data_IF_050696160576
#
_entry.id   IF_050696160576
#
_cell.length_a   1.000
_cell.length_b   1.000
_cell.length_c   1.000
_cell.angle_alpha   90.00
_cell.angle_beta   90.00
_cell.angle_gamma   90.00
#
_symmetry.space_group_name_H-M   'P 1'
#
loop_
_entity.id
_entity.type
_entity.pdbx_description
1 polymer ?
#
# COMPACT_ATOMS: atom_id res chain seq x y z
N UNK A 1 50.98 16.58 -6.68
CA UNK A 1 50.92 17.94 -5.91
C UNK A 1 50.03 17.86 -4.70
N UNK A 2 50.74 18.30 -3.90
CA UNK A 2 50.23 17.94 -2.40
C UNK A 2 49.12 19.04 -1.54
N UNK A 3 48.10 18.87 -1.55
CA UNK A 3 46.82 19.63 -0.99
C UNK A 3 47.16 20.43 0.05
N UNK A 4 48.35 20.79 0.67
CA UNK A 4 48.84 21.48 1.60
C UNK A 4 48.88 23.06 1.43
N UNK A 5 49.08 23.73 -0.28
CA UNK A 5 49.37 24.76 -0.78
C UNK A 5 48.13 25.65 -0.86
N UNK A 6 47.21 25.23 -0.76
CA UNK A 6 46.01 25.90 -1.47
C UNK A 6 45.72 26.90 -0.50
N UNK A 7 45.46 26.75 1.33
CA UNK A 7 45.04 27.76 2.01
C UNK A 7 45.94 28.80 2.75
N UNK A 8 47.22 28.81 1.87
CA UNK A 8 48.06 30.32 2.16
C UNK A 8 47.85 31.32 1.13
N UNK A 9 46.77 30.98 0.02
CA UNK A 9 46.34 32.33 -0.88
C UNK A 9 44.94 33.20 -0.84
N UNK A 10 44.68 32.74 0.47
CA UNK A 10 43.26 33.62 1.03
C UNK A 10 43.25 34.19 2.10
N UNK A 11 43.96 35.65 1.53
CA UNK A 11 44.16 36.33 3.57
C UNK A 11 43.17 36.96 4.14
N UNK A 12 42.44 35.81 5.07
CA UNK A 12 41.75 36.51 6.10
C UNK A 12 42.32 36.78 7.89
N UNK A 13 42.97 38.14 7.67
CA UNK A 13 43.52 38.36 8.65
C UNK A 13 42.25 38.42 9.73
N UNK A 14 41.97 38.56 10.80
CA UNK A 14 41.78 39.02 12.43
C UNK A 14 40.31 40.04 12.35
N UNK A 15 39.83 39.75 13.44
CA UNK A 15 38.23 40.64 14.25
C UNK A 15 37.27 40.56 14.01
N UNK A 16 36.18 39.99 14.78
CA UNK A 16 35.52 40.99 15.65
C UNK A 16 33.61 40.36 14.74
N UNK A 17 33.16 40.05 15.55
CA UNK A 17 31.72 39.77 15.79
C UNK A 17 30.95 38.77 15.72
N UNK A 18 29.58 38.59 16.64
CA UNK A 18 29.19 37.87 17.16
C UNK A 18 28.06 37.17 16.02
N UNK A 19 28.41 35.65 15.20
CA UNK A 19 27.68 35.02 15.57
C UNK A 19 27.62 33.54 15.78
N UNK A 20 26.44 33.12 16.85
CA UNK A 20 26.69 31.59 17.29
C UNK A 20 26.93 30.68 16.20
N UNK A 21 27.65 30.07 15.78
CA UNK A 21 28.17 28.70 14.72
C UNK A 21 27.93 27.93 15.73
N UNK A 22 26.71 27.47 15.99
CA UNK A 22 26.81 26.12 16.50
C UNK A 22 27.82 25.01 15.40
N UNK A 23 28.25 24.28 15.99
CA UNK A 23 29.32 23.47 16.01
C UNK A 23 28.17 22.20 15.27
N UNK A 24 28.10 22.58 13.61
CA UNK A 24 27.78 21.05 13.20
C UNK A 24 28.56 20.40 13.44
N UNK A 25 28.32 19.38 14.32
CA UNK A 25 29.25 17.46 14.95
C UNK A 25 28.54 16.90 13.41
N UNK A 26 29.39 16.61 12.89
CA UNK A 26 29.22 15.44 11.86
C UNK A 26 28.66 14.31 12.54
N UNK A 27 27.47 14.07 12.54
CA UNK A 27 26.65 12.91 12.85
C UNK A 27 27.21 11.75 11.95
N UNK A 28 27.99 10.86 12.35
CA UNK A 28 28.34 9.96 11.78
C UNK A 28 26.97 9.31 10.95
N UNK A 29 27.02 9.18 9.84
CA UNK A 29 25.35 8.78 9.07
C UNK A 29 25.85 7.82 9.40
N UNK A 30 24.62 6.86 10.14
CA UNK A 30 24.92 5.34 10.07
C UNK A 30 24.42 4.87 8.86
N UNK A 31 25.36 3.70 7.90
CA UNK A 31 25.56 3.34 6.92
C UNK A 31 24.08 2.26 6.79
N UNK A 32 22.32 3.09 6.13
CA UNK A 32 21.82 2.65 6.55
C UNK A 32 21.48 1.60 5.37
N UNK A 33 22.04 0.28 5.31
CA UNK A 33 21.83 -0.58 4.62
C UNK A 33 20.22 -0.84 5.10
N UNK A 34 19.36 -0.13 4.82
CA UNK A 34 18.18 -1.22 5.26
C UNK A 34 17.77 -1.15 3.60
N UNK A 35 17.52 -2.39 3.70
CA UNK A 35 17.13 -3.34 2.61
C UNK A 35 15.91 -2.84 1.44
N UNK A 36 16.13 -1.62 0.96
CA UNK A 36 15.15 -1.05 -0.05
C UNK A 36 14.37 -2.28 -1.23
N UNK A 37 13.02 -2.98 0.02
CA UNK A 37 12.38 -3.55 -0.55
C UNK A 37 11.35 -1.92 -1.27
N UNK A 38 10.49 -2.47 -2.38
CA UNK A 38 9.70 -1.71 -2.78
C UNK A 38 8.51 -1.72 -1.89
N UNK A 39 8.34 -0.36 -1.06
CA UNK A 39 7.41 -0.49 0.21
C UNK A 39 6.76 0.92 -0.09
N UNK A 40 5.31 1.25 -0.17
CA UNK A 40 4.89 2.58 -0.63
C UNK A 40 5.03 3.24 1.15
N UNK A 41 5.68 3.86 0.93
CA UNK A 41 6.77 5.11 2.19
C UNK A 41 5.31 5.68 2.84
N UNK A 42 4.17 5.49 3.42
CA UNK A 42 3.28 6.35 3.93
C UNK A 42 3.62 7.40 4.72
N UNK A 43 2.97 8.81 4.82
CA UNK A 43 3.55 9.90 5.92
C UNK A 43 3.65 9.58 7.19
N UNK A 44 4.56 9.79 8.04
CA UNK A 44 5.36 9.88 9.47
C UNK A 44 3.77 9.41 10.37
N UNK A 45 3.15 8.54 10.81
CA UNK A 45 2.34 8.26 11.70
C UNK A 45 0.91 7.54 11.47
N UNK A 46 1.22 7.11 9.91
CA UNK A 46 -0.04 6.38 8.98
C UNK A 46 0.63 4.91 9.31
N UNK A 47 0.09 3.42 10.11
CA UNK A 47 0.05 1.90 10.18
C UNK A 47 0.11 1.77 8.37
N UNK A 48 1.27 0.83 8.58
CA UNK A 48 1.38 0.03 7.05
C UNK A 48 1.49 -1.52 7.42
N UNK A 49 0.84 -2.22 6.95
CA UNK A 49 0.82 -3.69 6.88
C UNK A 49 1.13 -4.14 5.72
N UNK A 50 2.04 -4.96 5.68
CA UNK A 50 2.55 -5.76 4.65
C UNK A 50 2.21 -7.16 4.62
N UNK A 51 1.74 -7.73 3.74
CA UNK A 51 1.04 -9.22 2.84
C UNK A 51 1.42 -9.28 1.68
N UNK A 52 2.36 -10.67 2.12
CA UNK A 52 2.58 -11.47 1.17
C UNK A 52 2.00 -12.82 0.01
N UNK A 53 1.84 -12.70 -1.37
CA UNK A 53 1.76 -13.87 -1.74
C UNK A 53 2.23 -14.89 -1.65
N UNK A 54 2.06 -16.78 -1.69
CA UNK A 54 2.35 -17.19 -1.48
C UNK A 54 3.88 -17.72 -2.46
N UNK A 55 3.73 -16.81 -3.86
CA UNK A 55 4.48 -16.81 -4.90
C UNK A 55 5.36 -15.63 -4.78
N UNK A 56 5.27 -14.61 -3.58
CA UNK A 56 6.02 -13.84 -3.83
C UNK A 56 7.68 -13.97 -3.42
N UNK A 57 9.01 -13.83 -3.67
CA UNK A 57 10.28 -13.87 -2.98
C UNK A 57 10.50 -14.35 -1.45
N UNK A 58 11.35 -15.11 -1.18
CA UNK A 58 10.98 -15.46 0.20
C UNK A 58 11.74 -14.33 1.14
N UNK A 59 12.60 -13.30 0.62
CA UNK A 59 12.84 -11.73 1.17
C UNK A 59 11.74 -11.34 1.69
N UNK A 60 10.99 -11.06 0.97
CA UNK A 60 9.54 -10.65 1.40
C UNK A 60 8.52 -10.99 2.10
N UNK A 61 8.27 -12.46 2.44
CA UNK A 61 7.85 -13.00 2.99
C UNK A 61 8.45 -13.14 4.31
N UNK A 62 9.63 -13.28 4.49
CA UNK A 62 10.37 -12.90 5.98
C UNK A 62 9.90 -12.08 6.75
N UNK A 63 9.21 -10.78 5.84
CA UNK A 63 9.67 -9.39 6.82
C UNK A 63 8.03 -8.96 6.29
N UNK A 64 7.11 -9.83 5.77
CA UNK A 64 5.70 -9.66 5.72
C UNK A 64 5.22 -10.21 7.28
N UNK A 65 4.11 -9.07 7.32
CA UNK A 65 3.64 -9.44 8.41
C UNK A 65 2.42 -10.63 8.65
N UNK A 66 1.73 -10.17 7.23
CA UNK A 66 1.20 -11.83 6.82
C UNK A 66 1.35 -12.12 5.60
N UNK A 67 1.97 -13.62 5.91
CA UNK A 67 2.07 -14.67 4.20
C UNK A 67 0.97 -15.37 3.66
N UNK A 68 0.68 -14.86 2.67
CA UNK A 68 -0.82 -15.69 2.30
C UNK A 68 -0.15 -17.57 1.81
N UNK A 69 -1.03 -18.29 1.54
CA UNK A 69 -1.16 -19.78 1.58
C UNK A 69 -0.67 -19.98 0.22
N UNK A 70 -2.12 -18.91 -0.81
CA UNK A 70 -2.37 -19.26 -2.42
C UNK A 70 -3.48 -19.66 -2.02
N UNK A 71 -4.63 -19.71 -1.65
CA UNK A 71 -5.78 -20.01 -1.50
C UNK A 71 -6.40 -19.57 -0.04
N UNK A 72 -7.63 -19.30 -1.20
CA UNK A 72 -8.68 -18.25 -0.10
C UNK A 72 -7.89 -17.35 0.39
N UNK A 73 -6.95 -16.04 -0.42
CA UNK A 73 -5.78 -15.47 -0.29
C UNK A 73 -6.98 -14.07 0.98
N UNK A 74 -8.29 -13.40 0.21
CA UNK A 74 -8.56 -12.76 0.68
C UNK A 74 -9.00 -12.42 2.91
N UNK A 75 -8.61 -14.10 3.02
CA UNK A 75 -9.03 -13.45 4.68
C UNK A 75 -7.27 -13.72 5.20
N UNK A 76 -6.31 -13.43 4.85
CA UNK A 76 -5.24 -12.97 5.30
C UNK A 76 -5.54 -11.22 4.92
N UNK A 77 -5.44 -11.16 3.77
CA UNK A 77 -5.92 -9.61 3.60
C UNK A 77 -7.04 -8.86 4.32
N UNK A 78 -7.88 -9.92 4.39
CA UNK A 78 -8.92 -8.82 5.47
C UNK A 78 -9.12 -8.84 6.79
N UNK A 79 -7.95 -10.13 7.26
CA UNK A 79 -7.26 -10.01 8.51
C UNK A 79 -6.46 -8.37 8.86
N UNK A 80 -5.27 -8.31 7.53
CA UNK A 80 -4.40 -7.56 7.56
C UNK A 80 -4.80 -6.19 7.52
N UNK A 81 -6.51 -5.75 6.81
CA UNK A 81 -7.46 -4.54 6.99
C UNK A 81 -7.96 -4.45 8.48
N UNK A 82 -8.03 -5.55 9.02
CA UNK A 82 -8.70 -5.53 10.40
C UNK A 82 -7.71 -4.77 11.13
N UNK A 83 -6.77 -5.41 11.44
CA UNK A 83 -5.70 -5.07 11.86
C UNK A 83 -5.04 -3.49 12.41
N UNK A 84 -5.38 -3.11 10.82
CA UNK A 84 -5.20 -1.53 10.85
C UNK A 84 -6.22 -1.07 11.96
N UNK A 85 -5.68 -0.04 12.54
CA UNK A 85 -5.89 1.03 13.41
C UNK A 85 -7.32 1.74 12.97
N UNK A 86 -8.22 2.25 14.07
CA UNK A 86 -9.27 2.83 13.58
C UNK A 86 -9.43 4.11 12.84
N UNK A 87 -7.96 5.01 13.24
CA UNK A 87 -8.03 5.70 12.11
C UNK A 87 -7.17 5.85 10.64
N UNK A 88 -7.25 4.10 10.27
CA UNK A 88 -7.23 3.73 8.82
C UNK A 88 -5.23 3.10 8.75
N UNK A 89 -5.03 3.18 7.56
CA UNK A 89 -3.95 2.89 6.58
C UNK A 89 -3.41 2.13 5.52
N UNK A 90 -2.56 2.14 5.41
CA UNK A 90 -1.72 1.11 4.18
C UNK A 90 -1.92 -0.63 4.45
N UNK A 91 -2.54 -1.35 3.63
CA UNK A 91 -2.24 -2.56 3.36
C UNK A 91 -1.83 -2.69 2.14
N UNK A 92 -0.61 -3.18 1.65
CA UNK A 92 0.60 -3.36 1.18
C UNK A 92 0.46 -4.24 1.06
N UNK A 93 0.37 -4.78 -0.74
CA UNK A 93 0.41 -6.41 -1.66
C UNK A 93 1.94 -6.31 -1.89
N UNK A 94 2.52 -7.62 -1.96
CA UNK A 94 3.45 -7.89 -2.53
C UNK A 94 3.68 -8.05 -3.92
N UNK A 95 4.20 -8.06 -5.16
CA UNK A 95 4.42 -9.27 -6.05
C UNK A 95 3.75 -10.30 -6.10
N UNK A 96 2.46 -10.58 -6.93
CA UNK A 96 2.56 -12.48 -6.88
C UNK A 96 1.00 -12.38 -7.27
N UNK A 97 0.45 -13.50 -6.99
CA UNK A 97 -0.63 -13.82 -6.94
C UNK A 97 -1.70 -14.11 -5.71
N UNK A 98 -2.75 -13.27 -5.33
CA UNK A 98 -3.83 -13.31 -4.47
C UNK A 98 -4.86 -14.14 -4.96
N UNK A 99 -4.81 -15.82 -4.75
CA UNK A 99 -5.92 -16.21 -5.07
C UNK A 99 -7.13 -16.26 -4.09
N UNK A 100 -8.32 -15.11 -4.59
CA UNK A 100 -9.53 -15.22 -3.66
C UNK A 100 -10.73 -16.02 -3.79
N UNK A 101 -11.29 -16.69 -3.11
CA UNK A 101 -12.35 -17.28 -3.01
C UNK A 101 -13.73 -16.36 -2.77
N UNK A 102 -13.30 -15.46 -2.35
CA UNK A 102 -14.19 -14.55 -1.74
C UNK A 102 -13.73 -12.83 -2.17
N UNK A 103 -14.61 -11.70 -1.52
CA UNK A 103 -14.01 -10.15 -1.86
C UNK A 103 -13.14 -10.07 -1.10
N UNK A 104 -12.05 -8.84 -1.15
CA UNK A 104 -11.27 -7.85 -0.16
C UNK A 104 -12.45 -6.97 0.31
N UNK A 105 -12.48 -6.94 1.07
CA UNK A 105 -13.11 -5.98 2.09
C UNK A 105 -12.75 -4.98 2.88
N UNK A 106 -12.66 -3.52 2.17
CA UNK A 106 -12.64 -2.53 2.58
C UNK A 106 -13.38 -1.53 3.28
N UNK A 107 -12.81 -0.88 4.39
CA UNK A 107 -13.25 -0.33 5.24
C UNK A 107 -12.71 1.30 5.11
N UNK A 108 -13.69 2.56 5.71
CA UNK A 108 -13.27 3.70 5.81
C UNK A 108 -11.51 4.39 6.32
N UNK A 109 -10.56 5.05 5.36
CA UNK A 109 -9.37 5.72 5.72
C UNK A 109 -8.75 4.26 5.44
N UNK A 110 -8.66 3.18 4.54
CA UNK A 110 -7.95 2.37 4.23
C UNK A 110 -7.16 2.29 2.76
N UNK A 111 -5.69 2.24 2.54
CA UNK A 111 -5.35 2.47 1.17
C UNK A 111 -5.19 1.21 1.22
N UNK A 112 -5.71 0.35 0.40
CA UNK A 112 -5.09 -0.94 -0.12
C UNK A 112 -3.98 -0.70 -1.51
N UNK A 113 -2.62 -1.02 -1.54
CA UNK A 113 -1.71 -0.78 -2.91
C UNK A 113 -1.00 -2.04 -3.21
N UNK A 114 -0.50 -2.33 -4.49
CA UNK A 114 0.40 -3.15 -4.63
C UNK A 114 1.77 -2.46 -5.63
N UNK A 115 2.31 -3.45 -6.55
CA UNK A 115 3.62 -3.19 -6.75
C UNK A 115 3.20 -2.70 -8.74
N UNK A 116 1.99 -2.53 -8.64
CA UNK A 116 1.74 -1.89 -10.44
C UNK A 116 1.29 -3.98 -11.05
N UNK A 117 1.72 -3.59 -12.16
CA UNK A 117 0.75 -5.17 -12.58
C UNK A 117 1.41 -6.48 -12.29
N UNK A 118 2.35 -6.23 -11.59
CA UNK A 118 3.15 -7.55 -10.28
C UNK A 118 2.54 -7.96 -9.62
N UNK A 119 1.37 -7.36 -9.66
CA UNK A 119 0.34 -7.75 -7.75
C UNK A 119 -1.15 -8.12 -8.70
N UNK A 120 -1.38 -9.24 -8.20
CA UNK A 120 -2.43 -10.03 -8.85
C UNK A 120 -3.81 -10.40 -8.05
N UNK A 121 -4.52 -9.51 -7.46
CA UNK A 121 -5.75 -10.46 -7.07
C UNK A 121 -6.51 -11.05 -7.84
N UNK A 122 -6.22 -12.20 -7.87
CA UNK A 122 -7.46 -13.20 -9.29
C UNK A 122 -8.85 -13.73 -8.48
N UNK A 123 -9.42 -13.99 -9.14
CA UNK A 123 -10.65 -14.54 -8.66
C UNK A 123 -10.73 -16.23 -9.05
N UNK A 124 -10.56 -17.24 -8.26
CA UNK A 124 -11.23 -18.18 -7.90
C UNK A 124 -11.96 -19.07 -7.37
N UNK A 125 -13.39 -18.01 -7.50
CA UNK A 125 -14.57 -18.72 -7.33
C UNK A 125 -15.57 -17.97 -7.86
N UNK A 126 -17.05 -18.11 -7.65
CA UNK A 126 -18.22 -16.85 -7.76
C UNK A 126 -18.52 -16.58 -6.18
N UNK A 127 -19.08 -14.93 -6.15
CA UNK A 127 -20.03 -14.99 -4.79
C UNK A 127 -21.02 -13.98 -5.44
N UNK A 128 -22.35 -13.75 -4.18
CA UNK A 128 -23.33 -12.74 -4.64
C UNK A 128 -22.11 -11.27 -3.81
N UNK A 129 -22.33 -10.21 -4.98
CA UNK A 129 -22.30 -9.10 -4.17
C UNK A 129 -22.35 -8.81 -2.37
N UNK A 130 -22.05 -7.63 -1.77
CA UNK A 130 -22.30 -7.35 -0.19
C UNK A 130 -23.99 -7.65 -0.31
N UNK A 131 -24.55 -6.66 -1.12
CA UNK A 131 -26.21 -6.62 -1.37
C UNK A 131 -26.89 -8.10 -1.40
N UNK A 132 -25.92 -8.63 -1.98
CA UNK A 132 -26.74 -10.53 -2.50
C UNK A 132 -26.92 -9.91 -4.12
N UNK A 133 -27.66 -8.58 -4.34
CA UNK A 133 -28.17 -8.66 -5.52
C UNK A 133 -27.70 -8.68 -7.00
N UNK A 134 -26.15 -8.89 -7.16
CA UNK A 134 -25.44 -8.91 -8.15
C UNK A 134 -24.24 -9.93 -8.46
N UNK A 135 -23.89 -9.89 -8.98
CA UNK A 135 -21.96 -11.08 -8.79
C UNK A 135 -21.33 -10.01 -8.21
N UNK A 136 -20.35 -10.67 -7.30
CA UNK A 136 -19.55 -9.49 -6.26
C UNK A 136 -18.61 -9.66 -7.31
N UNK A 137 -17.36 -8.91 -6.50
CA UNK A 137 -16.71 -8.28 -6.74
C UNK A 137 -15.09 -8.68 -6.24
N UNK A 138 -13.80 -8.40 -6.80
CA UNK A 138 -12.89 -8.94 -6.18
C UNK A 138 -12.55 -8.00 -5.12
N UNK A 139 -12.41 -6.34 -5.53
CA UNK A 139 -12.96 -5.28 -3.89
C UNK A 139 -14.07 -5.36 -3.64
N UNK A 140 -14.69 -5.08 -2.61
CA UNK A 140 -15.92 -4.65 -1.81
C UNK A 140 -15.75 -3.94 -0.61
N UNK A 141 -16.78 -3.05 -0.65
CA UNK A 141 -17.46 -2.44 1.00
C UNK A 141 -17.43 -3.36 1.94
N UNK A 142 -16.64 -3.57 2.86
CA UNK A 142 -17.19 -3.93 4.30
C UNK A 142 -18.35 -4.18 4.77
N UNK A 143 -19.06 -3.07 4.50
CA UNK A 143 -20.75 -2.98 4.41
C UNK A 143 -21.67 -1.87 3.25
N UNK A 144 -22.53 -1.81 3.85
CA UNK A 144 -23.22 -0.25 2.62
C UNK A 144 -22.77 0.69 2.76
N UNK A 145 -22.03 1.16 3.74
CA UNK A 145 -21.80 2.32 3.49
C UNK A 145 -19.62 2.89 3.61
N UNK A 146 -18.94 2.66 2.51
CA UNK A 146 -17.75 3.17 2.35
C UNK A 146 -17.27 4.46 2.13
N UNK A 147 -16.56 5.17 2.63
CA UNK A 147 -16.26 6.51 3.00
C UNK A 147 -14.24 7.11 3.02
N UNK A 148 -13.88 6.99 1.99
CA UNK A 148 -12.60 7.81 1.79
C UNK A 148 -11.34 6.28 1.73
N UNK A 149 -11.96 4.95 1.24
CA UNK A 149 -10.99 3.89 0.29
C UNK A 149 -10.28 4.45 -1.14
N UNK A 150 -9.03 3.79 -0.88
CA UNK A 150 -7.97 3.97 -1.93
C UNK A 150 -7.85 2.85 -2.63
N UNK A 151 -7.75 2.43 -3.79
CA UNK A 151 -7.14 0.84 -4.56
C UNK A 151 -6.11 1.26 -5.44
N UNK A 152 -4.74 1.35 -5.58
CA UNK A 152 -4.38 2.06 -6.14
C UNK A 152 -2.94 0.80 -6.38
N UNK A 153 -2.17 0.70 -8.23
CA UNK A 153 -1.42 -0.16 -8.33
C UNK A 153 -1.26 -1.67 -8.09
N UNK A 154 -2.19 -1.88 -8.85
CA UNK A 154 -2.42 -3.43 -8.93
C UNK A 154 -3.57 -3.75 -9.93
N UNK A 155 -3.32 -5.25 -9.77
CA UNK A 155 -3.95 -5.59 -10.75
C UNK A 155 -5.43 -6.51 -10.34
N UNK A 156 -6.77 -6.46 -10.97
CA UNK A 156 -7.65 -6.96 -10.56
C UNK A 156 -8.29 -8.00 -11.34
N UNK A 157 -8.29 -9.22 -11.32
CA UNK A 157 -8.46 -10.41 -12.36
C UNK A 157 -9.50 -11.10 -12.31
N UNK A 158 -10.56 -10.92 -12.42
CA UNK A 158 -11.86 -11.14 -12.30
C UNK A 158 -12.27 -12.83 -12.64
N UNK A 159 -11.64 -13.11 -13.47
CA UNK A 159 -11.33 -14.83 -13.84
C UNK A 159 -12.81 -14.91 -14.89
N UNK A 160 -13.44 -14.34 -15.14
CA UNK A 160 -14.60 -14.86 -16.34
C UNK A 160 -14.43 -15.77 -17.26
N UNK A 161 -13.70 -15.67 -17.82
CA UNK A 161 -13.76 -16.10 -18.90
C UNK A 161 -13.16 -18.00 -19.15
N UNK A 162 -12.74 -18.34 -17.89
CA UNK A 162 -12.33 -19.89 -17.64
C UNK A 162 -12.71 -20.74 -16.85
N UNK A 163 -14.23 -20.32 -16.52
CA UNK A 163 -15.23 -21.04 -16.16
C UNK A 163 -14.68 -21.43 -14.70
N UNK A 164 -13.58 -20.64 -13.62
CA UNK A 164 -13.17 -20.64 -12.74
C UNK A 164 -14.16 -19.78 -11.40
N UNK A 165 -14.55 -18.30 -12.17
CA UNK A 165 -15.08 -17.71 -11.67
C UNK A 165 -16.22 -17.00 -12.33
N UNK A 166 -16.84 -15.70 -11.84
CA UNK A 166 -17.49 -14.67 -12.54
C UNK A 166 -17.72 -13.36 -11.40
N UNK A 167 -16.69 -12.98 -11.71
CA UNK A 167 -16.64 -11.70 -10.49
C UNK A 167 -16.37 -10.16 -11.20
N UNK A 168 -16.38 -8.79 -10.92
CA UNK A 168 -16.17 -8.01 -11.56
C UNK A 168 -14.91 -7.42 -10.97
N UNK A 169 -14.44 -6.52 -10.73
CA UNK A 169 -12.73 -5.84 -10.48
C UNK A 169 -12.76 -5.35 -9.19
N UNK A 170 -13.51 -3.79 -9.56
CA UNK A 170 -13.87 -3.24 -8.26
C UNK A 170 -15.50 -2.99 -8.05
N UNK A 171 -16.28 -3.29 -6.83
CA UNK A 171 -17.48 -2.58 -7.00
C UNK A 171 -18.11 -1.79 -5.68
N UNK A 172 -18.70 -0.77 -5.51
CA UNK A 172 -19.42 -0.06 -4.73
C UNK A 172 -20.43 0.10 -4.80
N UNK A 173 -21.74 -0.28 -3.84
CA UNK A 173 -22.97 0.22 -4.15
C UNK A 173 -23.56 1.51 -3.72
N UNK A 174 -23.29 2.30 -4.39
CA UNK A 174 -23.45 3.67 -3.63
C UNK A 174 -24.83 3.89 -4.36
N UNK A 175 -25.99 4.04 -2.78
CA UNK A 175 -27.38 4.08 -2.98
C UNK A 175 -28.03 5.31 -2.50
N UNK A 176 -27.13 6.07 -1.14
CA UNK A 176 -27.73 7.72 -0.97
C UNK A 176 -26.44 8.23 -1.10
N UNK A 177 -26.29 9.72 -1.31
CA UNK A 177 -25.48 10.94 -1.05
C UNK A 177 -25.19 10.87 -0.01
N UNK A 178 -25.99 10.51 1.50
CA UNK A 178 -25.38 10.85 3.06
C UNK A 178 -24.75 9.36 3.42
N UNK A 179 -24.27 8.26 2.68
CA UNK A 179 -23.55 7.57 2.81
C UNK A 179 -22.22 7.80 2.64
N UNK A 180 -21.42 9.26 2.72
CA UNK A 180 -20.44 10.17 2.62
C UNK A 180 -20.42 11.22 3.91
N UNK A 181 -19.61 10.67 4.63
CA UNK A 181 -19.75 12.07 5.82
C UNK A 181 -19.09 13.22 5.08
N UNK A 182 -18.23 13.10 3.80
CA UNK A 182 -17.37 14.24 3.33
C UNK A 182 -17.80 14.92 1.40
N UNK A 183 -18.32 13.64 0.96
CA UNK A 183 -18.49 13.55 -0.21
C UNK A 183 -17.89 12.39 -0.77
N UNK A 184 -18.22 12.13 -2.39
CA UNK A 184 -18.13 11.12 -2.93
C UNK A 184 -16.56 10.90 -3.38
N UNK A 185 -15.58 10.62 -2.89
CA UNK A 185 -14.41 10.64 -2.83
C UNK A 185 -13.65 9.12 -2.57
N UNK A 186 -14.28 8.05 -3.38
CA UNK A 186 -13.26 6.96 -3.58
C UNK A 186 -12.79 7.00 -4.88
N UNK A 187 -11.51 7.29 -4.54
CA UNK A 187 -10.45 7.37 -5.64
C UNK A 187 -9.84 6.40 -6.02
N UNK A 188 -10.22 6.12 -7.64
CA UNK A 188 -9.42 5.23 -8.27
C UNK A 188 -8.76 5.81 -9.45
N UNK A 189 -7.11 5.66 -8.99
CA UNK A 189 -6.30 6.16 -10.54
C UNK A 189 -5.98 5.64 -11.22
N UNK A 190 -6.71 5.21 -12.26
CA UNK A 190 -5.81 4.33 -13.86
C UNK A 190 -5.02 5.11 -13.94
N UNK A 191 -4.03 4.77 -14.26
CA UNK A 191 -3.02 5.47 -14.45
C UNK A 191 -2.36 4.03 -15.77
N UNK A 192 -2.00 4.80 -17.07
CA UNK A 192 -1.41 4.19 -18.61
C UNK A 192 0.60 4.75 -17.89
N UNK A 193 0.84 3.62 -18.23
CA UNK A 193 2.31 3.71 -18.11
C UNK A 193 2.55 4.20 -19.95
#
# INVERSE_FOLDING_TARGET
MNRRTFLHNLGIAALGSSVGAATFAAADEPTNEQIYLPIVRTAPGVQSILVAAANAPDSLKEVAHYQCDGTADQQEINQAIQDLSSVGGLVQLSEGTFNCTGAVRLRASVMLAGKGRATVLKAFGSWAAFDGTTPGALVEPINDGVEKTAVFSLTLHGNRYNNQANVKGVYYNITRKDDFAEGPDAAHTFSHL
#
